data_IF_127805945765
#
_entry.id   IF_127805945765
#
_cell.length_a   1.000
_cell.length_b   1.000
_cell.length_c   1.000
_cell.angle_alpha   90.00
_cell.angle_beta   90.00
_cell.angle_gamma   90.00
#
_symmetry.space_group_name_H-M   'P 1'
#
loop_
_entity.id
_entity.type
_entity.pdbx_description
1 polymer ?
#
# COMPACT_ATOMS: atom_id res chain seq x y z
N UNK A 1 -4.15 21.48 -4.11
CA UNK A 1 -3.37 20.01 -2.94
C UNK A 1 -3.63 18.68 -3.97
N UNK A 2 -2.30 18.56 -4.39
CA UNK A 2 -2.36 17.89 -5.47
C UNK A 2 -2.72 16.27 -4.82
N UNK A 3 -3.83 15.84 -5.86
CA UNK A 3 -4.52 14.77 -5.09
C UNK A 3 -3.87 13.18 -5.68
N UNK A 4 -2.87 12.40 -5.15
CA UNK A 4 -2.18 11.38 -6.06
C UNK A 4 -3.21 10.05 -6.34
N UNK A 5 -3.00 10.06 -7.47
CA UNK A 5 -4.47 9.15 -8.16
C UNK A 5 -3.28 7.83 -8.58
N UNK A 6 -3.48 6.67 -8.13
CA UNK A 6 -2.65 5.37 -8.20
C UNK A 6 -3.45 4.13 -7.95
N UNK A 7 -3.27 3.18 -9.06
CA UNK A 7 -3.75 2.10 -8.65
C UNK A 7 -2.53 1.22 -8.43
N UNK A 8 -3.21 0.23 -7.70
CA UNK A 8 -2.08 -1.36 -7.25
C UNK A 8 -2.93 -2.38 -7.46
N UNK A 9 -1.80 -3.03 -8.28
CA UNK A 9 -1.56 -4.78 -8.72
C UNK A 9 -0.79 -5.37 -7.74
N UNK A 10 -1.31 -6.61 -7.66
CA UNK A 10 -1.20 -8.29 -7.31
C UNK A 10 -0.78 -8.54 -8.26
N UNK A 11 0.77 -9.28 -8.86
CA UNK A 11 1.14 -9.54 -10.29
C UNK A 11 1.81 -10.87 -10.08
N UNK A 12 1.80 -11.95 -10.62
CA UNK A 12 2.46 -13.49 -10.44
C UNK A 12 4.10 -13.04 -10.90
N UNK A 13 4.78 -13.62 -10.15
CA UNK A 13 6.13 -13.29 -10.01
C UNK A 13 6.95 -13.41 -11.96
N UNK A 14 6.46 -14.33 -12.34
CA UNK A 14 6.41 -14.73 -14.02
C UNK A 14 6.16 -13.58 -14.67
N UNK A 15 4.88 -13.07 -14.21
CA UNK A 15 4.60 -11.76 -15.38
C UNK A 15 5.21 -10.44 -15.11
N UNK A 16 6.30 -10.13 -14.54
CA UNK A 16 6.60 -9.10 -13.60
C UNK A 16 7.92 -8.82 -14.90
N UNK A 17 8.41 -9.32 -15.80
CA UNK A 17 9.49 -9.20 -16.61
C UNK A 17 8.23 -8.75 -17.78
N UNK A 18 7.38 -9.43 -17.87
CA UNK A 18 6.82 -9.63 -19.39
C UNK A 18 5.89 -7.64 -18.71
N UNK A 19 5.57 -7.61 -18.01
CA UNK A 19 4.89 -6.32 -17.83
C UNK A 19 5.63 -5.49 -18.26
N UNK A 20 7.22 -5.44 -17.50
CA UNK A 20 8.04 -4.12 -18.28
C UNK A 20 7.94 -4.28 -19.41
N UNK A 21 8.21 -5.86 -20.29
CA UNK A 21 8.28 -5.56 -21.68
C UNK A 21 7.38 -4.57 -22.62
N UNK A 22 5.74 -4.71 -21.87
CA UNK A 22 5.14 -3.46 -22.26
C UNK A 22 5.00 -2.44 -22.05
N UNK A 23 5.71 -2.01 -21.18
CA UNK A 23 5.41 -0.65 -20.96
C UNK A 23 6.97 -0.07 -21.07
N UNK A 24 6.91 1.49 -22.25
CA UNK A 24 7.86 2.19 -23.14
C UNK A 24 9.00 3.07 -21.48
N UNK A 25 10.00 3.30 -21.89
CA UNK A 25 10.45 3.92 -21.02
C UNK A 25 12.01 3.52 -20.60
N UNK A 26 13.02 4.04 -19.92
CA UNK A 26 13.99 2.83 -19.27
C UNK A 26 13.48 3.27 -18.21
N UNK A 27 14.54 1.96 -17.44
CA UNK A 27 14.08 0.99 -16.07
C UNK A 27 14.99 1.94 -15.13
N UNK A 28 14.76 2.52 -14.14
CA UNK A 28 15.45 3.01 -12.92
C UNK A 28 15.50 1.86 -11.92
N UNK A 29 16.45 1.06 -11.25
CA UNK A 29 15.99 0.19 -10.46
C UNK A 29 16.82 0.56 -8.94
N UNK A 30 16.14 0.36 -7.81
CA UNK A 30 16.52 0.61 -6.49
C UNK A 30 16.34 -0.84 -5.65
N UNK A 31 16.64 -0.46 -4.76
CA UNK A 31 17.23 -1.34 -3.77
C UNK A 31 16.18 -1.01 -2.33
N UNK A 32 15.15 -0.83 -1.85
CA UNK A 32 14.15 -1.03 -1.41
C UNK A 32 13.57 -1.34 0.00
N UNK A 33 14.98 -1.77 1.14
CA UNK A 33 15.15 -2.27 2.55
C UNK A 33 14.73 -0.99 3.67
N UNK A 34 13.49 -2.06 4.27
CA UNK A 34 12.91 -0.94 5.40
C UNK A 34 12.73 -1.73 6.61
N UNK A 35 12.63 -1.44 7.64
CA UNK A 35 12.61 -1.64 9.11
C UNK A 35 10.90 -1.03 9.54
N UNK A 36 9.67 -1.58 9.88
CA UNK A 36 9.04 -1.14 10.11
C UNK A 36 8.68 -1.12 11.86
N UNK A 37 8.11 0.00 12.58
CA UNK A 37 8.69 0.35 13.69
C UNK A 37 7.07 0.65 14.30
N UNK A 38 6.61 -0.39 15.46
CA UNK A 38 5.42 0.19 16.37
C UNK A 38 5.77 -0.10 18.09
N UNK A 39 4.46 -0.07 18.86
CA UNK A 39 4.39 -0.30 20.14
C UNK A 39 4.14 -1.49 20.12
N UNK A 40 4.37 -2.26 21.20
CA UNK A 40 3.84 -3.49 21.91
C UNK A 40 2.53 -3.88 21.51
N UNK A 41 1.31 -3.02 20.75
CA UNK A 41 0.19 -2.92 21.32
C UNK A 41 -0.23 -2.16 19.89
N UNK A 42 0.98 -2.17 18.97
CA UNK A 42 0.44 -1.52 17.34
C UNK A 42 -0.09 -0.46 17.59
N UNK A 43 -0.01 1.18 18.30
CA UNK A 43 -0.40 1.82 18.73
C UNK A 43 -0.95 3.08 17.45
N UNK A 44 0.63 3.26 16.41
CA UNK A 44 0.58 3.88 15.66
C UNK A 44 -0.40 3.37 14.52
N UNK A 45 -0.47 2.07 14.24
CA UNK A 45 -0.94 0.99 13.23
C UNK A 45 -2.39 1.42 13.34
N UNK A 46 -3.03 1.45 15.04
CA UNK A 46 -4.34 1.67 15.71
C UNK A 46 -4.97 3.13 15.01
N UNK A 47 -4.20 3.79 15.11
CA UNK A 47 -4.30 5.26 14.87
C UNK A 47 -4.01 6.17 13.12
N UNK A 48 -3.83 5.01 12.32
CA UNK A 48 -3.29 4.60 10.76
C UNK A 48 -2.56 5.44 10.34
N UNK A 49 -1.35 4.56 11.24
CA UNK A 49 0.13 5.31 10.86
C UNK A 49 1.23 4.04 10.84
N UNK A 50 1.94 4.56 9.57
CA UNK A 50 3.20 3.70 9.63
C UNK A 50 4.40 4.27 9.84
N UNK A 51 5.27 3.70 10.83
CA UNK A 51 6.76 4.35 11.31
C UNK A 51 7.78 3.30 10.56
N UNK A 52 8.58 3.97 9.71
CA UNK A 52 10.14 2.80 8.92
C UNK A 52 11.29 3.51 9.34
N UNK A 53 12.37 3.14 9.24
CA UNK A 53 13.42 3.84 8.83
C UNK A 53 13.88 2.85 8.07
N UNK A 54 14.45 3.25 6.68
CA UNK A 54 15.17 2.99 5.72
C UNK A 54 16.57 3.80 5.22
N UNK A 55 17.25 2.35 4.75
CA UNK A 55 19.09 3.44 4.36
C UNK A 55 18.60 3.43 3.05
N UNK A 56 19.15 4.54 2.23
CA UNK A 56 19.08 4.95 1.37
C UNK A 56 19.86 6.21 0.60
N UNK A 57 19.73 6.64 -0.27
CA UNK A 57 19.99 8.04 -1.31
C UNK A 57 20.54 9.03 -0.19
N UNK A 58 21.14 9.82 0.03
CA UNK A 58 21.13 10.72 1.12
C UNK A 58 21.38 10.38 2.55
N UNK A 59 21.57 9.09 2.94
CA UNK A 59 21.76 8.24 3.84
C UNK A 59 20.32 7.25 4.83
N UNK A 60 20.48 7.32 6.47
CA UNK A 60 19.63 6.61 6.71
C UNK A 60 18.57 7.80 7.39
N UNK A 61 16.96 7.22 6.68
CA UNK A 61 15.50 7.74 7.20
C UNK A 61 14.47 7.35 7.69
N UNK A 62 14.30 8.06 8.78
CA UNK A 62 12.97 7.81 9.90
C UNK A 62 11.32 8.63 8.65
N UNK A 63 10.47 7.52 8.52
CA UNK A 63 9.44 8.24 7.90
C UNK A 63 8.37 7.87 8.55
N UNK A 64 7.38 8.67 9.12
CA UNK A 64 5.47 8.22 9.26
C UNK A 64 4.96 8.71 7.90
N UNK A 65 3.95 7.56 7.52
CA UNK A 65 2.93 8.04 7.11
C UNK A 65 1.85 7.78 7.40
N UNK A 66 0.57 8.83 7.39
CA UNK A 66 -0.84 8.28 7.66
C UNK A 66 -1.26 7.91 6.79
N UNK A 67 -2.01 6.34 6.88
CA UNK A 67 -2.94 5.63 5.90
C UNK A 67 -4.14 6.81 5.41
N UNK A 68 -4.01 6.69 4.42
CA UNK A 68 -5.93 7.38 3.42
C UNK A 68 -6.44 6.19 4.26
N UNK A 69 -7.51 5.97 5.15
CA UNK A 69 -8.21 5.54 5.46
C UNK A 69 -9.72 6.15 4.62
N UNK A 70 -10.23 6.34 3.69
CA UNK A 70 -10.76 6.15 2.88
C UNK A 70 -11.48 7.62 2.66
N UNK A 71 -11.07 8.74 3.02
CA UNK A 71 -11.91 9.65 3.42
C UNK A 71 -10.81 11.05 3.09
N UNK A 72 -11.65 12.60 3.39
CA UNK A 72 -10.88 13.53 2.46
C UNK A 72 -10.09 14.23 3.09
N UNK A 73 -9.18 13.40 4.66
CA UNK A 73 -7.85 14.51 4.91
C UNK A 73 -6.56 13.80 4.33
N UNK A 74 -5.63 15.08 3.79
CA UNK A 74 -4.77 14.45 3.15
C UNK A 74 -3.42 13.34 3.64
N UNK A 75 -3.58 12.94 2.84
CA UNK A 75 -1.67 12.03 3.03
C UNK A 75 -1.05 12.63 3.84
N UNK A 76 -0.56 12.43 4.94
CA UNK A 76 0.33 13.34 5.62
C UNK A 76 2.24 12.24 5.67
N UNK A 77 3.11 12.66 4.98
CA UNK A 77 3.96 11.69 4.77
C UNK A 77 5.18 12.49 5.67
N UNK A 78 5.99 12.74 6.84
CA UNK A 78 7.08 13.08 7.84
C UNK A 78 8.43 12.36 7.57
N UNK A 79 9.27 12.85 6.42
CA UNK A 79 10.29 12.30 6.34
C UNK A 79 11.64 13.03 7.31
N UNK A 80 12.29 12.33 7.57
CA UNK A 80 13.59 13.12 8.71
C UNK A 80 14.83 12.20 8.85
N UNK A 81 16.04 12.87 8.07
CA UNK A 81 17.04 12.24 8.38
C UNK A 81 17.21 11.58 9.72
N UNK A 82 18.33 10.64 10.08
CA UNK A 82 18.36 10.06 11.19
C UNK A 82 19.93 9.87 11.52
N UNK A 83 20.32 9.31 12.70
CA UNK A 83 21.44 8.70 12.01
C UNK A 83 21.82 7.10 13.38
N UNK A 84 20.64 7.12 13.81
CA UNK A 84 20.68 5.63 14.53
C UNK A 84 19.84 4.47 13.65
N UNK A 85 19.93 2.90 13.71
CA UNK A 85 19.50 2.19 13.08
C UNK A 85 17.56 2.04 13.53
N UNK A 86 17.73 2.87 14.88
CA UNK A 86 15.73 2.91 15.01
C UNK A 86 15.12 4.33 15.49
N UNK A 87 14.17 4.50 15.10
CA UNK A 87 13.13 5.57 15.52
C UNK A 87 14.13 6.50 16.46
N UNK A 88 13.96 7.59 16.15
CA UNK A 88 14.47 8.83 16.35
C UNK A 88 13.39 9.84 17.58
N UNK A 89 13.06 10.02 18.30
CA UNK A 89 11.87 9.76 19.34
C UNK A 89 11.53 11.71 19.23
N UNK A 90 12.74 12.35 19.06
CA UNK A 90 12.69 14.11 18.94
C UNK A 90 12.07 13.67 17.19
N UNK A 91 12.44 13.33 16.57
CA UNK A 91 12.34 13.56 14.94
C UNK A 91 10.30 12.61 15.02
N UNK A 92 9.76 11.65 15.76
CA UNK A 92 8.74 11.81 16.25
C UNK A 92 7.83 12.88 16.67
N UNK A 93 8.39 13.06 17.78
CA UNK A 93 7.87 14.40 18.62
C UNK A 93 7.22 15.79 17.80
N UNK A 94 8.10 16.05 16.75
CA UNK A 94 7.73 16.91 15.53
C UNK A 94 6.14 16.36 14.72
N UNK A 95 5.95 15.34 14.70
CA UNK A 95 4.58 14.51 13.98
C UNK A 95 3.47 14.13 15.01
N UNK A 96 2.29 13.88 14.06
CA UNK A 96 0.77 13.05 14.37
C UNK A 96 1.50 12.15 15.47
N UNK A 97 2.12 11.84 15.42
CA UNK A 97 2.49 10.15 16.06
C UNK A 97 2.88 10.85 17.77
N UNK A 98 3.43 11.92 17.82
CA UNK A 98 3.46 12.21 19.31
C UNK A 98 1.99 11.98 20.26
N UNK A 99 1.34 12.49 19.98
CA UNK A 99 0.09 12.24 20.30
C UNK A 99 -0.33 11.01 20.39
N UNK A 100 0.05 9.95 20.10
CA UNK A 100 -0.20 8.28 19.58
C UNK A 100 0.41 7.50 20.72
N UNK A 101 2.18 7.63 20.79
CA UNK A 101 3.01 7.00 21.18
C UNK A 101 3.04 7.21 22.89
N UNK A 102 2.22 8.54 23.63
CA UNK A 102 2.29 9.01 25.22
C UNK A 102 3.94 7.88 25.68
N UNK A 103 5.13 8.13 24.87
CA UNK A 103 6.15 7.83 25.47
C UNK A 103 6.37 6.06 25.98
N UNK A 104 5.39 5.86 25.01
CA UNK A 104 5.73 3.92 24.88
C UNK A 104 6.90 3.53 24.01
N UNK A 105 7.45 2.20 24.34
CA UNK A 105 8.36 2.25 23.63
C UNK A 105 8.37 1.37 22.19
N UNK A 106 9.17 2.00 21.78
CA UNK A 106 9.21 1.48 19.45
C UNK A 106 10.07 0.33 19.64
N UNK A 107 9.54 -1.16 19.06
CA UNK A 107 9.96 -2.12 18.66
C UNK A 107 9.97 -2.37 16.83
N UNK A 108 10.44 -3.26 16.52
CA UNK A 108 10.56 -3.34 15.06
C UNK A 108 9.31 -4.89 15.21
N UNK A 109 8.80 -4.54 13.98
CA UNK A 109 7.32 -5.47 13.93
C UNK A 109 7.82 -6.29 12.48
N UNK A 110 7.88 -5.56 11.49
CA UNK A 110 8.24 -6.28 10.13
C UNK A 110 9.15 -5.70 9.17
N UNK A 111 10.25 -5.89 8.23
CA UNK A 111 10.85 -5.62 6.91
C UNK A 111 10.25 -5.38 6.06
N UNK A 112 10.70 -4.92 5.13
CA UNK A 112 10.76 -5.27 3.75
C UNK A 112 11.66 -5.18 2.92
N UNK A 113 12.05 -5.92 2.28
CA UNK A 113 13.22 -6.48 1.31
C UNK A 113 12.72 -5.58 -0.25
N UNK A 114 12.69 -5.02 -0.87
CA UNK A 114 12.31 -4.84 -2.43
C UNK A 114 13.13 -4.30 -3.48
N UNK A 115 13.25 -4.77 -4.33
CA UNK A 115 13.78 -4.31 -5.49
C UNK A 115 12.45 -3.52 -6.20
N UNK A 116 12.91 -2.13 -6.38
CA UNK A 116 12.03 -1.31 -7.25
C UNK A 116 12.51 -1.36 -8.38
N UNK A 117 11.73 -1.75 -9.70
CA UNK A 117 11.89 -1.14 -11.11
C UNK A 117 11.01 0.15 -11.64
N UNK A 118 11.58 1.48 -11.81
CA UNK A 118 10.33 2.25 -12.02
C UNK A 118 10.93 2.71 -13.65
N UNK A 119 9.13 2.96 -13.96
CA UNK A 119 9.31 3.44 -15.82
C UNK A 119 8.51 4.86 -16.06
N UNK A 120 9.06 5.99 -16.86
CA UNK A 120 8.20 6.76 -16.42
C UNK A 120 7.41 6.95 -18.21
N UNK A 121 6.23 5.88 -18.40
CA UNK A 121 5.23 6.14 -19.31
C UNK A 121 4.79 7.19 -19.54
N UNK A 122 4.88 7.36 -21.00
CA UNK A 122 4.28 8.93 -21.23
C UNK A 122 3.13 8.38 -22.26
N UNK A 123 1.85 9.28 -22.15
CA UNK A 123 1.13 8.42 -23.37
C UNK A 123 0.30 10.14 -23.76
N UNK A 124 0.39 10.77 -24.81
CA UNK A 124 0.36 12.41 -25.08
C UNK A 124 0.53 13.53 -23.76
N UNK A 125 0.06 14.02 -23.36
CA UNK A 125 0.50 15.05 -21.97
C UNK A 125 0.31 14.39 -20.91
N UNK A 126 -0.04 12.72 -21.06
CA UNK A 126 0.07 12.30 -19.19
C UNK A 126 1.22 11.51 -19.42
N UNK A 127 2.05 11.34 -18.43
CA UNK A 127 3.02 10.93 -17.51
C UNK A 127 2.21 10.34 -16.29
N UNK A 128 2.67 8.87 -16.41
CA UNK A 128 2.48 7.95 -15.61
C UNK A 128 3.60 7.34 -14.94
N UNK A 129 3.59 7.03 -13.65
CA UNK A 129 5.36 6.80 -13.11
C UNK A 129 4.35 4.98 -12.85
N UNK A 130 5.19 4.23 -13.71
CA UNK A 130 4.79 2.41 -13.21
C UNK A 130 5.93 2.16 -12.75
N UNK A 131 5.76 1.40 -11.83
CA UNK A 131 6.43 0.76 -10.74
C UNK A 131 6.17 -0.92 -10.85
N UNK A 132 7.12 -1.56 -10.73
CA UNK A 132 7.44 -2.99 -10.52
C UNK A 132 7.82 -3.11 -9.08
N UNK A 133 7.55 -3.99 -8.01
CA UNK A 133 7.96 -4.58 -6.96
C UNK A 133 8.09 -5.64 -6.75
N UNK A 134 9.80 -6.46 -6.65
CA UNK A 134 10.05 -7.72 -6.66
C UNK A 134 10.60 -7.64 -5.21
N UNK A 135 10.23 -8.75 -4.09
CA UNK A 135 10.93 -9.15 -3.08
C UNK A 135 10.05 -9.53 -1.87
N UNK A 136 9.94 -9.73 -0.59
CA UNK A 136 9.32 -10.15 0.55
C UNK A 136 9.11 -9.16 1.70
N UNK A 137 8.19 -9.20 2.59
CA UNK A 137 8.09 -8.97 3.89
C UNK A 137 8.39 -9.99 4.83
N UNK A 138 9.10 -9.96 5.70
CA UNK A 138 9.59 -10.51 6.70
C UNK A 138 9.24 -10.12 8.31
N UNK A 139 8.48 -11.08 9.18
CA UNK A 139 8.18 -10.64 10.29
C UNK A 139 8.87 -12.05 11.61
N UNK A 140 9.42 -12.17 12.03
CA UNK A 140 10.11 -13.16 12.79
C UNK A 140 10.94 -14.41 11.38
N UNK A 141 10.14 -15.07 11.83
CA UNK A 141 10.60 -16.40 10.82
C UNK A 141 9.93 -16.30 9.90
N UNK A 142 8.24 -15.44 9.53
CA UNK A 142 7.22 -15.81 8.61
C UNK A 142 7.60 -14.87 7.48
N UNK A 143 7.44 -15.31 6.03
CA UNK A 143 8.10 -14.32 4.66
C UNK A 143 6.49 -14.31 4.14
N UNK A 144 6.36 -12.84 3.51
CA UNK A 144 5.50 -13.18 2.98
C UNK A 144 6.04 -12.59 1.35
N UNK A 145 5.77 -13.04 -0.19
CA UNK A 145 6.50 -12.54 -1.25
C UNK A 145 5.82 -11.13 -1.50
N UNK A 146 6.60 -10.41 -2.10
CA UNK A 146 5.84 -8.50 -2.82
C UNK A 146 6.30 -9.45 -4.30
N UNK A 147 5.48 -9.05 -5.16
CA UNK A 147 5.11 -8.98 -6.49
C UNK A 147 4.40 -8.23 -7.12
N UNK A 148 4.48 -7.00 -7.11
CA UNK A 148 3.05 -5.76 -7.20
C UNK A 148 3.86 -4.52 -8.73
N UNK A 149 2.53 -4.16 -9.01
CA UNK A 149 2.51 -3.35 -9.84
C UNK A 149 1.97 -2.33 -9.74
N UNK A 150 2.25 -1.33 -9.12
CA UNK A 150 2.16 0.15 -8.86
C UNK A 150 1.74 0.93 -10.34
N UNK A 151 0.82 1.51 -10.13
CA UNK A 151 0.78 3.14 -11.53
C UNK A 151 0.31 3.97 -10.85
N UNK A 152 1.21 5.03 -10.62
CA UNK A 152 0.48 7.08 -10.20
C UNK A 152 0.65 7.64 -11.41
N UNK A 153 0.04 8.72 -11.22
CA UNK A 153 -0.53 9.74 -12.13
C UNK A 153 0.32 10.90 -11.88
N UNK A 154 1.31 10.78 -12.36
CA UNK A 154 2.06 12.20 -11.90
C UNK A 154 1.54 13.38 -12.51
N UNK A 155 1.10 13.50 -13.91
CA UNK A 155 0.07 14.74 -14.35
C UNK A 155 -0.79 14.37 -16.02
N UNK A 156 -1.49 15.20 -15.91
CA UNK A 156 -2.34 14.87 -16.89
C UNK A 156 -4.00 14.04 -17.03
N UNK A 157 -4.19 13.14 -17.71
CA UNK A 157 -5.62 12.87 -17.56
C UNK A 157 -5.64 11.52 -16.68
N UNK A 158 -6.52 11.52 -15.08
CA UNK A 158 -7.00 10.09 -15.09
C UNK A 158 -7.18 8.85 -15.69
N UNK A 159 -8.05 9.31 -17.00
CA UNK A 159 -8.65 8.18 -17.80
C UNK A 159 -7.20 7.36 -18.40
N UNK A 160 -6.84 8.48 -18.84
CA UNK A 160 -4.97 7.46 -19.19
C UNK A 160 -4.19 6.67 -18.76
N UNK A 161 -4.25 6.81 -17.46
CA UNK A 161 -3.67 6.10 -16.26
C UNK A 161 -4.90 4.54 -16.03
N UNK A 162 -5.79 4.64 -16.18
CA UNK A 162 -7.00 3.43 -16.25
C UNK A 162 -6.80 2.79 -17.36
N UNK A 163 -6.72 3.51 -18.90
CA UNK A 163 -6.46 2.94 -20.23
C UNK A 163 -5.28 2.08 -20.42
N UNK A 164 -3.92 2.60 -19.59
CA UNK A 164 -2.66 1.63 -19.06
C UNK A 164 -3.17 0.80 -18.59
N UNK A 165 -3.58 0.52 -17.56
CA UNK A 165 -3.90 -0.41 -16.22
C UNK A 165 -4.74 -1.06 -17.37
N UNK A 166 -5.73 -1.03 -18.01
CA UNK A 166 -6.88 -2.14 -19.08
C UNK A 166 -5.60 -2.59 -20.67
N UNK A 167 -4.86 -2.06 -20.86
CA UNK A 167 -3.82 -2.34 -21.75
C UNK A 167 -2.95 -3.67 -21.37
N UNK A 168 -2.45 -3.27 -19.82
CA UNK A 168 -1.73 -4.28 -19.11
C UNK A 168 -2.25 -5.13 -18.65
N UNK A 169 -3.35 -5.21 -18.12
CA UNK A 169 -4.41 -6.57 -18.13
C UNK A 169 -5.21 -7.35 -18.81
N UNK A 170 -5.21 -7.15 -20.05
CA UNK A 170 -5.14 -7.40 -21.44
C UNK A 170 -3.86 -8.81 -21.96
N UNK A 171 -2.93 -8.34 -21.34
CA UNK A 171 -1.57 -9.41 -21.83
C UNK A 171 -1.40 -10.34 -20.55
N UNK A 172 -1.59 -9.68 -19.47
CA UNK A 172 -1.09 -10.45 -17.86
C UNK A 172 -2.57 -10.32 -16.91
N UNK A 173 -2.74 -11.34 -16.22
CA UNK A 173 -3.61 -11.24 -14.98
C UNK A 173 -3.20 -10.13 -14.15
N UNK A 174 -3.82 -9.03 -13.92
CA UNK A 174 -3.80 -7.94 -12.63
C UNK A 174 -5.06 -8.43 -11.64
N UNK A 175 -4.20 -8.39 -10.43
CA UNK A 175 -5.40 -8.34 -9.23
C UNK A 175 -5.51 -6.81 -8.27
N UNK A 176 -6.26 -6.21 -8.72
CA UNK A 176 -6.16 -5.00 -7.78
C UNK A 176 -6.39 -5.18 -6.38
N UNK A 177 -5.31 -4.53 -5.57
CA UNK A 177 -5.06 -4.50 -4.15
C UNK A 177 -5.17 -3.06 -3.66
N UNK A 178 -6.12 -3.25 -2.45
CA UNK A 178 -6.85 -2.03 -2.03
C UNK A 178 -5.73 -2.15 -0.69
N UNK A 179 -5.23 -2.85 -0.44
CA UNK A 179 -4.07 -3.38 0.76
C UNK A 179 -2.52 -2.63 0.74
N UNK A 180 -2.15 -1.89 1.73
CA UNK A 180 -0.75 -1.62 1.37
C UNK A 180 0.00 -2.69 1.72
N UNK A 181 1.37 -2.35 1.46
CA UNK A 181 2.66 -3.44 1.67
C UNK A 181 2.59 -3.05 3.47
N UNK A 182 2.32 -2.11 3.77
CA UNK A 182 2.50 -1.54 5.88
C UNK A 182 1.63 -2.54 6.41
N UNK A 183 -0.15 -2.71 5.69
CA UNK A 183 -1.00 -3.81 6.40
C UNK A 183 -0.55 -4.77 6.08
N UNK A 184 -0.17 -5.35 5.10
CA UNK A 184 0.18 -7.04 4.42
C UNK A 184 1.49 -7.43 5.78
N UNK A 185 2.35 -6.25 6.16
CA UNK A 185 3.59 -6.41 7.06
C UNK A 185 2.67 -6.80 8.45
N UNK A 186 2.40 -5.84 8.49
CA UNK A 186 1.83 -6.20 9.88
C UNK A 186 0.52 -7.62 10.34
N UNK A 187 0.08 -7.52 9.09
CA UNK A 187 -1.26 -8.98 9.29
C UNK A 187 -0.28 -10.22 9.22
N UNK A 188 1.17 -9.76 8.23
CA UNK A 188 2.34 -11.13 8.55
C UNK A 188 2.86 -11.21 9.73
N UNK A 189 2.64 -10.39 10.81
CA UNK A 189 3.33 -9.75 11.70
C UNK A 189 2.48 -10.81 13.22
N UNK A 190 1.20 -10.61 13.05
CA UNK A 190 -0.03 -11.39 13.49
C UNK A 190 -0.87 -12.37 12.85
N UNK A 191 0.34 -13.50 13.58
CA UNK A 191 -0.49 -14.71 13.31
C UNK A 191 -2.07 -15.09 13.31
N UNK A 192 -2.45 -14.42 14.25
CA UNK A 192 -3.87 -14.33 14.79
C UNK A 192 -4.98 -13.72 13.49
N UNK A 193 -4.46 -12.64 12.76
CA UNK A 193 -5.38 -12.82 11.78
C UNK A 193 -6.07 -13.81 11.05
N UNK A 194 -7.65 -13.67 11.63
CA UNK A 194 -8.44 -14.36 10.69
C UNK A 194 -8.74 -14.39 9.48
N UNK A 195 -9.67 -14.82 8.63
CA UNK A 195 -10.05 -14.37 7.20
C UNK A 195 -10.78 -12.67 7.49
N UNK A 196 -10.35 -12.29 6.67
CA UNK A 196 -11.23 -10.82 6.71
C UNK A 196 -12.67 -10.84 7.02
N UNK A 197 -12.88 -10.38 7.65
CA UNK A 197 -14.53 -10.49 8.29
C UNK A 197 -15.37 -9.66 6.98
N UNK A 198 -16.45 -10.57 7.38
CA UNK A 198 -17.86 -10.64 6.55
C UNK A 198 -17.85 -8.92 6.45
N UNK A 199 -18.88 -8.94 5.46
CA UNK A 199 -19.05 -7.28 4.57
C UNK A 199 -19.70 -6.49 5.74
N UNK A 200 -19.13 -5.26 6.04
CA UNK A 200 -19.06 -4.26 7.07
C UNK A 200 -20.00 -3.09 6.38
N UNK A 201 -21.00 -3.16 6.95
CA UNK A 201 -21.83 -1.93 6.65
C UNK A 201 -21.56 -0.66 6.63
N UNK A 202 -22.10 -0.18 5.41
CA UNK A 202 -21.38 1.14 4.63
C UNK A 202 -22.31 2.11 6.00
N UNK A 203 -21.23 2.39 6.40
CA UNK A 203 -21.40 4.25 7.66
C UNK A 203 -21.88 5.14 6.78
N UNK A 204 -23.45 5.03 6.44
CA UNK A 204 -23.55 6.79 5.70
C UNK A 204 -23.96 7.72 7.12
N UNK A 205 -24.06 8.72 6.63
CA UNK A 205 -23.54 9.56 7.88
C UNK A 205 -25.11 10.54 7.14
N UNK A 206 -26.37 11.38 7.71
CA UNK A 206 -27.57 12.14 7.48
C UNK A 206 -26.93 13.33 6.29
N UNK A 207 -25.99 14.06 6.85
CA UNK A 207 -25.23 14.91 6.11
C UNK A 207 -24.32 14.76 4.60
N UNK A 208 -24.16 13.43 4.55
CA UNK A 208 -23.98 12.80 2.94
C UNK A 208 -24.88 13.71 2.02
N UNK A 209 -24.12 14.26 0.76
CA UNK A 209 -24.80 13.71 -0.50
C UNK A 209 -24.99 12.77 -1.03
N UNK A 210 -26.02 12.42 -1.89
CA UNK A 210 -25.80 11.37 -3.38
C UNK A 210 -24.81 11.04 -3.33
N UNK A 211 -23.48 11.24 -3.72
CA UNK A 211 -22.59 11.85 -4.33
C UNK A 211 -21.43 10.88 -3.30
N UNK A 212 -21.39 11.35 -2.18
CA UNK A 212 -20.61 11.15 -1.27
C UNK A 212 -20.81 9.62 -0.53
N UNK A 213 -22.65 9.35 -0.45
CA UNK A 213 -23.03 8.08 -0.13
C UNK A 213 -22.44 7.34 -1.11
N UNK A 214 -22.70 7.76 -2.52
CA UNK A 214 -22.38 6.47 -3.97
C UNK A 214 -20.82 6.60 -3.96
N UNK A 215 -19.95 7.23 -3.64
CA UNK A 215 -18.30 7.14 -3.27
C UNK A 215 -18.40 6.14 -2.34
N UNK A 216 -19.06 6.32 -1.35
CA UNK A 216 -18.68 5.47 0.31
C UNK A 216 -19.11 4.23 -0.02
N UNK A 217 -20.19 3.99 -0.87
CA UNK A 217 -20.51 2.58 -0.66
C UNK A 217 -20.25 1.75 -2.29
N UNK A 218 -19.29 2.33 -3.05
CA UNK A 218 -18.33 1.95 -4.28
C UNK A 218 -17.41 1.41 -3.65
N UNK A 219 -16.95 2.36 -2.68
CA UNK A 219 -15.28 1.93 -2.15
C UNK A 219 -15.61 0.92 -0.90
N UNK A 220 -16.47 0.86 -0.19
CA UNK A 220 -16.93 -0.81 0.52
C UNK A 220 -16.99 -1.94 -0.16
N UNK A 221 -18.05 -1.39 -1.40
CA UNK A 221 -17.99 -2.60 -2.34
C UNK A 221 -16.98 -3.19 -2.98
N UNK A 222 -15.99 -2.56 -3.26
CA UNK A 222 -14.99 -2.45 -4.13
C UNK A 222 -13.74 -3.26 -3.02
N UNK A 223 -13.47 -2.77 -1.66
CA UNK A 223 -13.02 -3.27 -0.45
C UNK A 223 -13.42 -4.78 -0.49
N UNK A 224 -14.52 -4.88 -0.04
CA UNK A 224 -15.32 -6.22 -0.24
C UNK A 224 -14.20 -7.29 -1.24
N UNK A 225 -14.92 -6.75 -2.21
CA UNK A 225 -14.67 -7.66 -3.23
C UNK A 225 -13.07 -8.24 -3.48
N UNK A 226 -12.25 -7.20 -3.33
CA UNK A 226 -10.36 -7.77 -3.38
C UNK A 226 -10.35 -8.30 -2.43
N UNK A 227 -11.00 -8.19 -0.49
CA UNK A 227 -10.32 -9.18 0.08
C UNK A 227 -10.95 -10.54 -0.20
N UNK A 228 -12.42 -10.61 -0.43
CA UNK A 228 -13.12 -11.94 -1.03
C UNK A 228 -12.30 -12.75 -1.97
N UNK A 229 -11.84 -12.05 -3.26
CA UNK A 229 -11.23 -12.50 -4.10
C UNK A 229 -9.26 -13.30 -3.27
N UNK A 230 -9.68 -12.33 -2.53
CA UNK A 230 -7.70 -13.30 -2.09
C UNK A 230 -7.82 -14.01 -1.40
N UNK A 231 -9.00 -13.77 -0.10
CA UNK A 231 -9.53 -15.07 0.37
C UNK A 231 -9.65 -16.22 -0.17
N UNK A 232 -10.60 -16.21 -1.55
CA UNK A 232 -11.12 -17.42 -2.11
C UNK A 232 -9.92 -18.18 -2.87
N UNK A 233 -8.83 -17.17 -3.15
CA UNK A 233 -7.56 -17.81 -3.64
C UNK A 233 -6.63 -18.35 -2.74
N UNK A 234 -6.79 -18.04 -1.57
CA UNK A 234 -5.65 -18.75 -0.32
C UNK A 234 -6.53 -20.01 0.03
N UNK A 235 -7.65 -19.99 0.17
CA UNK A 235 -9.06 -21.14 0.88
C UNK A 235 -9.67 -21.10 0.21
N UNK A 236 -9.62 -21.88 -0.88
CA UNK A 236 -10.83 -22.16 -1.73
C UNK A 236 -12.30 -22.44 -1.41
N UNK A 237 -13.12 -22.34 -1.57
CA UNK A 237 -14.80 -22.82 -0.80
C UNK A 237 -15.90 -22.30 -1.36
N UNK A 238 -16.98 -22.62 -1.10
CA UNK A 238 -18.28 -22.50 -1.29
C UNK A 238 -18.62 -20.55 -1.31
N UNK A 239 -18.38 -21.01 0.34
CA UNK A 239 -18.54 -19.33 1.19
C UNK A 239 -17.50 -18.27 0.36
N UNK A 240 -16.59 -18.33 0.11
CA UNK A 240 -15.43 -17.80 -1.02
C UNK A 240 -15.95 -17.31 -2.00
N UNK A 241 -16.57 -18.19 -2.68
CA UNK A 241 -17.49 -17.98 -3.91
C UNK A 241 -18.96 -17.24 -3.54
N UNK A 242 -19.47 -17.58 -2.71
CA UNK A 242 -20.65 -16.11 -2.32
C UNK A 242 -20.20 -15.03 -1.62
N UNK A 243 -19.33 -14.96 -1.17
CA UNK A 243 -18.30 -13.46 -1.08
C UNK A 243 -18.53 -12.57 -2.23
N UNK A 244 -17.78 -13.62 -3.19
CA UNK A 244 -17.55 -12.56 -4.13
C UNK A 244 -19.05 -12.65 -5.46
N UNK A 245 -20.08 -12.90 -5.01
CA UNK A 245 -21.20 -12.81 -5.59
C UNK A 245 -22.06 -11.60 -5.06
#
# INVERSE_FOLDING_TARGET
MDREIELKFLIAPEAADQILSLLDGESDVRQLDATYFDTVDHALRKAGFGLRVRDGEGGRKQTLKSASAGGVFSRGEWETPIAGPGPDQKALAATPAAAVLNGQALQPVFTTQVERIVRLVRRGETVIEAVVDRGALIAGSRRAVVCELELELKSGSPSALFELARDVARQVPLRLSLVSKAERGYGLANAAAGPPGRRSAVRLDPAMTVEQALHAAGREALTHLCASADTLRDRPGPEGVHQLR
#
